data_IF_340271962636
#
_entry.id   IF_340271962636
#
_cell.length_a   1.000
_cell.length_b   1.000
_cell.length_c   1.000
_cell.angle_alpha   90.00
_cell.angle_beta   90.00
_cell.angle_gamma   90.00
#
_symmetry.space_group_name_H-M   'P 1'
#
loop_
_entity.id
_entity.type
_entity.pdbx_description
1 polymer ?
#
# COMPACT_ATOMS: atom_id res chain seq x y z
N UNK A 1 0.93 -32.10 28.31
CA UNK A 1 1.98 -30.78 27.73
C UNK A 1 1.45 -30.35 26.85
N UNK A 2 1.11 -29.13 26.91
CA UNK A 2 0.40 -27.97 26.12
C UNK A 2 1.74 -27.76 25.15
N UNK A 3 1.06 -27.62 23.60
CA UNK A 3 2.17 -26.85 22.45
C UNK A 3 1.23 -26.48 21.58
N UNK A 4 1.22 -25.20 22.25
CA UNK A 4 0.41 -24.49 21.84
C UNK A 4 0.77 -23.64 20.62
N UNK A 5 0.94 -24.12 19.40
CA UNK A 5 1.11 -23.96 17.49
C UNK A 5 0.05 -22.82 17.41
N UNK A 6 0.06 -21.71 18.34
CA UNK A 6 -0.69 -20.38 17.69
C UNK A 6 0.44 -19.44 17.39
N UNK A 7 1.67 -19.58 17.47
CA UNK A 7 2.13 -18.38 17.34
C UNK A 7 3.18 -18.06 15.63
N UNK A 8 2.18 -19.26 14.70
CA UNK A 8 2.58 -18.94 13.87
C UNK A 8 1.62 -17.81 12.67
N UNK A 9 0.47 -17.73 13.45
CA UNK A 9 -0.41 -16.61 12.73
C UNK A 9 0.36 -15.14 13.48
N UNK A 10 1.47 -14.46 13.34
CA UNK A 10 2.11 -13.52 13.38
C UNK A 10 1.23 -12.79 12.36
N UNK A 11 0.34 -11.94 13.03
CA UNK A 11 -0.42 -11.08 11.65
C UNK A 11 0.54 -11.15 10.76
N UNK A 12 0.49 -11.29 9.06
CA UNK A 12 1.33 -10.74 8.42
C UNK A 12 1.64 -9.66 8.55
N UNK A 13 3.06 -9.23 8.22
CA UNK A 13 3.81 -7.86 8.36
C UNK A 13 2.78 -6.67 7.90
N UNK A 14 2.19 -6.68 7.11
CA UNK A 14 1.18 -5.69 6.33
C UNK A 14 -0.23 -5.42 6.92
N UNK A 15 -0.31 -5.85 8.28
CA UNK A 15 -1.52 -5.48 9.29
C UNK A 15 -1.51 -3.68 8.96
N UNK A 16 -0.55 -3.46 9.61
CA UNK A 16 0.09 -2.19 10.31
C UNK A 16 -0.51 -1.13 9.13
N UNK A 17 -0.23 -1.40 8.01
CA UNK A 17 -0.67 -0.73 6.66
C UNK A 17 -2.28 -0.61 6.31
N UNK A 18 -2.81 -2.32 6.41
CA UNK A 18 -4.18 -2.22 6.57
C UNK A 18 -5.03 -0.68 7.06
N UNK A 19 -4.36 -1.16 8.64
CA UNK A 19 -5.23 0.24 9.92
C UNK A 19 -4.89 1.42 9.02
N UNK A 20 -3.47 1.64 8.76
CA UNK A 20 -3.39 3.32 7.96
C UNK A 20 -4.41 3.40 7.02
N UNK A 21 -4.59 2.45 5.59
CA UNK A 21 -5.76 2.78 5.05
C UNK A 21 -7.06 3.00 5.80
N UNK A 22 -7.84 2.16 6.76
CA UNK A 22 -8.75 2.87 7.61
C UNK A 22 -8.86 3.73 8.48
N UNK A 23 -7.85 3.96 8.74
CA UNK A 23 -7.86 5.39 8.95
C UNK A 23 -7.65 6.55 8.24
N UNK A 24 -7.53 6.63 7.00
CA UNK A 24 -7.82 7.77 6.07
C UNK A 24 -9.38 7.13 5.80
N UNK A 25 -10.17 6.39 5.87
CA UNK A 25 -11.45 6.24 5.92
C UNK A 25 -11.92 6.84 6.74
N UNK A 26 -11.38 6.43 8.41
CA UNK A 26 -12.24 7.67 9.78
C UNK A 26 -11.96 8.66 9.87
N UNK A 27 -10.50 9.37 8.98
CA UNK A 27 -10.58 10.53 9.20
C UNK A 27 -11.34 11.33 7.97
N UNK A 28 -12.24 10.60 7.30
CA UNK A 28 -12.31 11.80 5.78
C UNK A 28 -11.92 11.94 4.71
N UNK A 29 -10.99 11.33 4.48
CA UNK A 29 -9.81 11.41 3.52
C UNK A 29 -9.51 10.28 2.72
N UNK A 30 -10.53 10.00 2.80
CA UNK A 30 -11.05 8.87 1.70
C UNK A 30 -10.08 9.30 -0.31
N UNK A 31 -9.72 10.32 -0.32
CA UNK A 31 -9.43 10.90 -1.88
C UNK A 31 -7.18 10.80 -1.58
N UNK A 32 -7.23 10.10 -0.36
CA UNK A 32 -5.38 9.43 -0.50
C UNK A 32 -5.51 8.10 -0.76
N UNK A 33 -6.76 7.70 -0.58
CA UNK A 33 -6.83 5.69 -0.98
C UNK A 33 -7.31 5.78 -2.58
N UNK A 34 -8.09 6.85 -3.05
CA UNK A 34 -7.97 7.25 -4.44
C UNK A 34 -6.52 7.45 -5.13
N UNK A 35 -6.36 8.39 -4.92
CA UNK A 35 -4.92 8.32 -5.37
C UNK A 35 -3.77 7.71 -5.20
N UNK A 36 -3.84 6.69 -3.64
CA UNK A 36 -2.86 5.35 -3.59
C UNK A 36 -3.10 4.30 -4.95
N UNK A 37 -4.73 4.40 -5.15
CA UNK A 37 -5.35 2.98 -6.05
C UNK A 37 -4.92 3.33 -7.31
N UNK A 38 -4.34 4.76 -7.97
CA UNK A 38 -4.60 4.87 -9.41
C UNK A 38 -3.01 5.02 -9.70
N UNK A 39 -2.17 5.46 -8.37
CA UNK A 39 -1.38 5.49 -8.68
C UNK A 39 -0.31 3.70 -8.51
N UNK A 40 -0.77 2.76 -7.52
CA UNK A 40 -0.09 1.39 -8.17
C UNK A 40 -0.78 0.90 -9.39
N UNK A 41 -2.49 1.30 -9.65
CA UNK A 41 -2.98 0.09 -10.45
C UNK A 41 -1.81 0.93 -11.92
N UNK A 42 -2.11 2.31 -12.36
CA UNK A 42 -1.97 2.76 -13.43
C UNK A 42 -0.19 2.60 -13.49
N UNK A 43 0.63 2.97 -12.65
CA UNK A 43 1.97 2.91 -12.37
C UNK A 43 2.29 1.26 -12.29
N UNK A 44 2.05 0.62 -11.47
CA UNK A 44 2.83 -0.48 -11.22
C UNK A 44 2.55 -1.11 -12.65
N UNK A 45 0.41 -1.28 -12.79
CA UNK A 45 0.54 -2.72 -13.58
C UNK A 45 0.35 -2.13 -15.03
N UNK A 46 -0.06 -0.55 -15.10
CA UNK A 46 -0.14 0.04 -16.59
C UNK A 46 1.33 0.08 -17.23
N UNK A 47 2.61 0.45 -16.36
CA UNK A 47 4.07 -0.03 -16.58
C UNK A 47 4.33 -1.20 -17.41
N UNK A 48 4.10 -2.29 -16.62
CA UNK A 48 3.94 -3.96 -16.87
C UNK A 48 3.05 -3.61 -18.13
N UNK A 49 1.74 -3.71 -18.19
CA UNK A 49 1.32 -3.79 -19.56
C UNK A 49 2.03 -2.95 -20.75
N UNK A 50 2.60 -1.82 -20.57
CA UNK A 50 3.88 -1.67 -21.72
C UNK A 50 4.82 -2.19 -21.91
N UNK A 51 5.21 -2.90 -21.11
CA UNK A 51 6.61 -3.67 -21.08
C UNK A 51 6.39 -5.00 -21.60
N UNK A 52 5.01 -5.38 -21.63
CA UNK A 52 4.16 -6.60 -22.21
C UNK A 52 4.10 -6.63 -23.71
N UNK A 53 3.31 -5.01 -23.99
CA UNK A 53 3.16 -4.91 -25.19
C UNK A 53 4.65 -4.47 -26.54
N UNK A 54 5.68 -4.20 -25.82
CA UNK A 54 7.12 -4.00 -25.90
C UNK A 54 7.68 -5.40 -25.84
N UNK A 55 6.86 -6.41 -25.73
CA UNK A 55 7.73 -7.80 -25.61
C UNK A 55 9.26 -7.75 -24.78
N UNK A 56 9.60 -6.68 -24.16
CA UNK A 56 10.43 -6.61 -23.32
C UNK A 56 9.99 -6.65 -21.85
N UNK A 57 8.66 -7.64 -21.56
CA UNK A 57 8.38 -8.73 -20.38
C UNK A 57 7.47 -9.44 -21.04
N UNK A 58 7.37 -10.91 -20.41
CA UNK A 58 6.44 -12.23 -20.39
C UNK A 58 5.63 -12.53 -19.16
N UNK A 59 4.37 -12.65 -19.09
CA UNK A 59 3.46 -13.29 -17.90
C UNK A 59 3.67 -14.61 -17.61
N UNK A 60 4.68 -14.27 -16.90
CA UNK A 60 5.02 -16.05 -16.35
C UNK A 60 4.32 -15.84 -14.78
N UNK A 61 4.25 -17.17 -14.01
CA UNK A 61 3.59 -16.94 -12.82
C UNK A 61 4.22 -16.60 -12.03
N UNK A 62 5.64 -16.80 -11.58
CA UNK A 62 6.66 -16.40 -11.30
C UNK A 62 6.76 -14.44 -11.00
N UNK A 63 6.54 -13.96 -12.68
CA UNK A 63 6.44 -12.66 -12.96
C UNK A 63 6.06 -11.95 -12.79
N UNK A 64 4.69 -12.60 -12.43
CA UNK A 64 3.41 -12.02 -11.87
C UNK A 64 3.50 -11.88 -10.18
N UNK A 65 3.70 -13.06 -9.56
CA UNK A 65 4.19 -12.72 -8.00
C UNK A 65 5.28 -11.95 -7.92
N UNK A 66 6.10 -11.48 -8.94
CA UNK A 66 6.82 -10.50 -8.65
C UNK A 66 6.67 -8.88 -8.89
N UNK A 67 5.28 -8.87 -10.01
CA UNK A 67 4.45 -7.92 -9.71
C UNK A 67 3.72 -7.31 -9.08
N UNK A 68 3.26 -8.49 -7.89
CA UNK A 68 2.16 -8.27 -7.18
C UNK A 68 3.03 -7.99 -6.19
N UNK A 69 4.62 -8.53 -5.46
CA UNK A 69 5.07 -7.95 -4.56
C UNK A 69 5.29 -6.20 -4.35
N UNK A 70 6.04 -5.95 -5.90
CA UNK A 70 5.80 -4.65 -6.48
C UNK A 70 5.18 -3.62 -6.09
N UNK A 71 4.06 -4.08 -6.65
CA UNK A 71 2.70 -3.45 -6.03
C UNK A 71 2.34 -3.03 -4.78
N UNK A 72 2.62 -4.05 -3.83
CA UNK A 72 2.42 -4.02 -2.40
C UNK A 72 3.35 -2.76 -1.79
N UNK A 73 4.40 -3.00 -2.12
CA UNK A 73 5.90 -1.94 -1.85
C UNK A 73 5.37 -0.84 -1.85
N UNK A 74 4.88 -0.81 -3.59
CA UNK A 74 4.49 0.98 -4.03
C UNK A 74 3.50 1.57 -3.30
N UNK A 75 2.49 0.57 -3.03
CA UNK A 75 0.92 0.97 -1.96
C UNK A 75 1.04 1.32 -0.91
N UNK A 76 2.41 0.49 0.22
CA UNK A 76 3.28 0.59 1.21
C UNK A 76 3.64 1.72 1.84
N UNK A 77 4.55 2.15 0.17
CA UNK A 77 4.99 3.21 0.06
C UNK A 77 4.33 4.96 0.52
N UNK A 78 2.98 4.62 -0.63
CA UNK A 78 2.20 5.38 -0.53
C UNK A 78 1.09 5.72 0.76
N UNK A 79 0.89 5.17 1.27
CA UNK A 79 0.50 4.81 2.33
C UNK A 79 1.37 5.60 3.48
N UNK A 80 2.41 5.01 3.84
CA UNK A 80 3.27 5.76 4.25
C UNK A 80 3.44 7.31 4.64
N UNK A 81 3.40 7.50 2.69
CA UNK A 81 3.69 8.89 2.99
C UNK A 81 2.83 9.96 2.77
N UNK A 82 1.47 9.63 2.30
CA UNK A 82 0.13 10.16 2.58
C UNK A 82 -0.18 10.47 4.39
N UNK A 83 -0.11 9.29 4.99
CA UNK A 83 0.17 9.65 6.53
C UNK A 83 1.17 10.60 7.29
N UNK A 84 2.36 10.87 6.47
CA UNK A 84 2.84 11.50 6.96
C UNK A 84 2.43 13.06 6.57
N UNK A 85 1.80 12.95 5.74
CA UNK A 85 1.26 14.29 5.16
C UNK A 85 0.81 14.93 6.25
N UNK A 86 -0.63 13.66 5.91
CA UNK A 86 -2.20 13.73 7.03
C UNK A 86 -1.57 14.32 8.42
N UNK A 87 -0.78 13.64 8.73
CA UNK A 87 -0.18 13.99 10.05
C UNK A 87 0.19 15.10 10.58
N UNK A 88 1.18 15.72 9.32
CA UNK A 88 1.41 17.39 8.99
C UNK A 88 0.42 18.30 9.59
N UNK A 89 -0.70 17.89 8.47
CA UNK A 89 -1.80 18.65 8.74
C UNK A 89 -2.43 19.10 10.22
N UNK A 90 -2.54 18.10 10.45
CA UNK A 90 -2.69 17.62 11.98
C UNK A 90 -2.12 18.14 12.99
N UNK A 91 -0.43 18.35 12.65
CA UNK A 91 0.15 18.65 13.39
C UNK A 91 0.32 20.28 13.51
N UNK A 92 -0.26 21.32 13.08
CA UNK A 92 0.24 22.46 12.87
C UNK A 92 -1.26 23.54 13.66
N UNK A 93 -2.41 22.63 13.53
CA UNK A 93 -3.83 23.23 13.43
C UNK A 93 -4.02 23.22 14.91
N UNK A 94 -3.78 22.93 16.04
CA UNK A 94 -3.68 23.39 17.43
C UNK A 94 -2.15 24.16 18.61
N UNK A 95 -1.78 25.06 17.29
CA UNK A 95 -1.37 26.32 18.04
C UNK A 95 -1.33 27.36 16.92
N UNK A 96 -2.22 27.99 17.30
CA UNK A 96 -3.02 29.15 17.05
C UNK A 96 -4.26 29.68 16.65
N UNK A 97 -4.96 29.24 17.62
CA UNK A 97 -6.18 30.07 17.61
C UNK A 97 -6.80 30.07 19.56
#
# INVERSE_FOLDING_TARGET
>A
MLHNRSSLLSPPSYLPLLLLDTLFIGLGKTQYLAYQSILTNLGVYGIAYLLYQGAYWAPSFFNILVLFGVGIVVDSLLTVWYGRVVLREKGIASVNM
#
